data_IF_953341755266
#
_entry.id   IF_953341755266
#
_cell.length_a   1.000
_cell.length_b   1.000
_cell.length_c   1.000
_cell.angle_alpha   90.00
_cell.angle_beta   90.00
_cell.angle_gamma   90.00
#
_symmetry.space_group_name_H-M   'P 1'
#
loop_
_entity.id
_entity.type
_entity.pdbx_description
1 polymer ?
#
# COMPACT_ATOMS: atom_id res chain seq x y z
N UNK A 1 10.17 -10.24 17.63
CA UNK A 1 10.00 -8.92 16.55
C UNK A 1 8.83 -9.12 15.96
N UNK A 2 8.41 -7.19 15.78
CA UNK A 2 6.43 -7.28 15.45
C UNK A 2 6.79 -7.14 14.30
N UNK A 3 6.18 -7.80 13.51
CA UNK A 3 5.85 -7.63 12.20
C UNK A 3 5.24 -6.21 11.65
N UNK A 4 5.87 -5.78 10.10
CA UNK A 4 4.74 -4.84 10.17
C UNK A 4 3.73 -5.15 9.49
N UNK A 5 2.57 -4.41 9.19
CA UNK A 5 1.40 -4.39 8.44
C UNK A 5 0.90 -3.34 8.02
N UNK A 6 0.54 -3.45 6.70
CA UNK A 6 -0.62 -2.13 6.41
C UNK A 6 -2.05 -2.53 5.32
N UNK A 7 -2.83 -1.76 6.05
CA UNK A 7 -4.32 -2.04 5.10
C UNK A 7 -4.61 -0.94 4.48
N UNK A 8 -5.12 -1.97 2.94
CA UNK A 8 -5.39 -0.82 1.98
C UNK A 8 -6.62 -1.32 1.55
N UNK A 9 -7.78 -0.38 1.48
CA UNK A 9 -8.45 -0.64 1.38
C UNK A 9 -9.00 -0.17 -0.86
N UNK A 10 -9.84 -1.28 -1.26
CA UNK A 10 -10.59 -0.15 -2.44
C UNK A 10 -11.34 0.56 -2.41
N UNK A 11 -11.42 1.40 -3.23
CA UNK A 11 -12.10 3.09 -3.30
C UNK A 11 -13.30 2.57 -3.10
N UNK A 12 -14.54 3.20 -2.81
CA UNK A 12 -15.86 3.25 -3.37
C UNK A 12 -16.49 4.45 -3.98
N UNK A 13 -17.23 4.87 -4.63
CA UNK A 13 -18.08 4.24 -5.61
C UNK A 13 -16.79 3.46 -6.93
N UNK A 14 -15.67 3.96 -6.88
CA UNK A 14 -14.99 3.81 -7.93
C UNK A 14 -13.91 2.37 -7.96
N UNK A 15 -13.82 1.44 -8.82
CA UNK A 15 -13.22 0.32 -9.07
C UNK A 15 -11.39 0.81 -9.01
N UNK A 16 -10.97 1.79 -9.51
CA UNK A 16 -9.76 1.91 -9.30
C UNK A 16 -8.89 2.40 -8.21
N UNK A 17 -7.85 2.13 -7.92
CA UNK A 17 -6.93 2.99 -7.11
C UNK A 17 -7.01 3.82 -7.08
N UNK A 18 -7.12 5.05 -6.34
CA UNK A 18 -6.22 6.18 -6.18
C UNK A 18 -4.48 6.54 -6.55
N UNK A 19 -4.17 6.89 -6.71
CA UNK A 19 -2.51 7.64 -7.07
C UNK A 19 -1.70 7.14 -5.44
N UNK A 20 -2.07 7.68 -4.71
CA UNK A 20 -1.64 7.83 -3.25
C UNK A 20 -1.96 6.71 -2.84
N UNK A 21 -2.86 5.73 -2.73
CA UNK A 21 -2.73 4.36 -2.48
C UNK A 21 -1.78 3.75 -2.68
N UNK A 22 -1.20 3.79 -4.20
CA UNK A 22 -0.37 3.23 -5.00
C UNK A 22 1.04 3.43 -4.61
N UNK A 23 0.93 4.35 -4.09
CA UNK A 23 2.41 5.42 -3.37
C UNK A 23 2.60 4.68 -2.22
N UNK A 24 1.22 4.61 -1.64
CA UNK A 24 1.64 4.22 -0.07
C UNK A 24 2.08 2.86 -0.04
N UNK A 25 1.47 1.98 -1.06
CA UNK A 25 1.74 0.66 -0.86
C UNK A 25 3.43 0.40 -1.35
N UNK A 26 3.75 0.98 -2.46
CA UNK A 26 5.22 0.72 -2.72
C UNK A 26 6.03 1.65 -1.43
N UNK A 27 6.09 2.46 -0.60
CA UNK A 27 6.69 3.04 0.14
C UNK A 27 6.94 2.15 1.55
N UNK A 28 5.71 1.08 1.53
CA UNK A 28 5.48 0.25 2.37
C UNK A 28 6.07 -0.95 2.26
N UNK A 29 6.10 -1.31 1.45
CA UNK A 29 6.99 -2.11 0.10
C UNK A 29 8.72 -1.89 0.53
N UNK A 30 9.13 -0.88 0.23
CA UNK A 30 10.27 -0.51 0.18
C UNK A 30 10.82 -0.03 1.62
N UNK A 31 9.79 -0.08 2.61
CA UNK A 31 10.00 0.38 4.33
C UNK A 31 10.32 -1.52 5.06
N UNK A 32 9.97 -2.47 4.19
CA UNK A 32 10.47 -4.04 4.44
C UNK A 32 11.46 -4.61 3.52
N UNK A 33 12.06 -3.77 2.93
CA UNK A 33 12.81 -4.16 1.94
C UNK A 33 12.45 -4.99 0.75
N UNK A 34 11.15 -4.56 0.12
CA UNK A 34 10.81 -5.51 -1.01
C UNK A 34 11.20 -4.38 -1.97
N UNK A 35 11.61 -4.24 -3.30
CA UNK A 35 11.45 -3.16 -4.68
C UNK A 35 10.36 -3.95 -5.00
N UNK A 36 9.13 -2.92 -5.51
CA UNK A 36 7.99 -2.99 -5.85
C UNK A 36 8.45 -2.81 -7.46
#
# INVERSE_FOLDING_TARGET
>A
MQGKRADFHRPHPGKEAKRYQVRAVREFLESVGIMP
#
